data_IF_157684973501
#
_entry.id   IF_157684973501
#
_cell.length_a   1.000
_cell.length_b   1.000
_cell.length_c   1.000
_cell.angle_alpha   90.00
_cell.angle_beta   90.00
_cell.angle_gamma   90.00
#
_symmetry.space_group_name_H-M   'P 1'
#
loop_
_entity.id
_entity.type
_entity.pdbx_description
1 polymer ?
#
# COMPACT_ATOMS: atom_id res chain seq x y z
N UNK A 1 -25.29 15.83 -5.22
CA UNK A 1 -25.06 13.93 -5.20
C UNK A 1 -23.55 14.38 -3.75
N UNK A 2 -23.88 13.81 -2.89
CA UNK A 2 -23.16 14.02 -1.89
C UNK A 2 -22.09 12.76 -2.04
N UNK A 3 -20.44 13.11 -2.15
CA UNK A 3 -19.48 12.79 -3.17
C UNK A 3 -18.92 11.82 -1.49
N UNK A 4 -19.37 10.46 -0.92
CA UNK A 4 -18.77 9.72 -0.36
C UNK A 4 -17.90 9.44 -0.37
N UNK A 5 -16.40 10.23 -0.50
CA UNK A 5 -15.41 9.65 -1.27
C UNK A 5 -14.32 8.83 -0.31
N UNK A 6 -14.43 7.58 -0.34
CA UNK A 6 -13.76 6.47 -0.09
C UNK A 6 -12.91 6.15 1.73
N UNK A 7 -13.94 5.54 2.15
CA UNK A 7 -13.32 4.70 3.33
C UNK A 7 -12.45 3.76 3.03
N UNK A 8 -12.81 3.53 1.32
CA UNK A 8 -11.71 1.81 0.98
C UNK A 8 -9.92 2.88 0.80
N UNK A 9 -9.08 1.55 0.99
CA UNK A 9 -8.01 2.13 0.58
C UNK A 9 -7.95 2.07 -0.60
N UNK A 10 -7.35 2.80 -1.30
CA UNK A 10 -6.81 3.03 -2.96
C UNK A 10 -5.83 2.06 -3.55
N UNK A 11 -4.19 1.64 -2.25
CA UNK A 11 -3.80 1.03 -2.40
C UNK A 11 -3.26 0.09 -1.28
N UNK A 12 -2.83 -0.93 -1.27
CA UNK A 12 -2.59 -1.96 -0.56
C UNK A 12 -0.91 -1.55 -0.22
N UNK A 13 -0.18 -1.74 0.83
CA UNK A 13 1.25 -1.33 0.99
C UNK A 13 1.59 -2.86 1.52
N UNK A 14 3.32 -2.89 0.63
CA UNK A 14 3.87 -3.87 1.33
C UNK A 14 4.97 -3.64 0.98
N UNK A 15 5.81 -4.52 2.01
CA UNK A 15 7.04 -4.35 1.89
C UNK A 15 7.65 -5.58 0.91
N UNK A 16 8.51 -5.47 0.23
CA UNK A 16 9.55 -6.20 -0.80
C UNK A 16 10.48 -6.39 -0.18
N UNK A 17 11.37 -7.68 -0.10
CA UNK A 17 11.94 -8.23 -0.09
C UNK A 17 12.47 -9.64 -0.73
N UNK A 18 14.37 -9.82 -0.35
CA UNK A 18 14.66 -10.40 -1.33
C UNK A 18 15.06 -10.10 -2.68
N UNK A 19 15.61 -10.80 -3.49
CA UNK A 19 16.12 -10.41 -4.40
C UNK A 19 16.07 -11.59 -5.40
N UNK A 20 15.81 -11.42 -7.14
CA UNK A 20 15.83 -12.33 -7.97
C UNK A 20 14.84 -13.21 -8.03
N UNK A 21 15.00 -14.23 -8.04
CA UNK A 21 13.59 -15.35 -8.11
C UNK A 21 12.69 -15.25 -6.70
N UNK A 22 13.54 -14.96 -5.71
CA UNK A 22 13.13 -14.98 -4.00
C UNK A 22 12.81 -13.89 -3.99
N UNK A 23 11.60 -13.11 -4.68
CA UNK A 23 11.42 -11.90 -4.64
C UNK A 23 9.67 -11.78 -3.51
N UNK A 24 9.66 -11.28 -2.22
CA UNK A 24 8.42 -11.22 -1.88
C UNK A 24 8.04 -10.55 -1.13
N UNK A 25 6.22 -10.23 -0.97
CA UNK A 25 5.53 -9.17 -1.38
C UNK A 25 4.62 -9.18 0.03
N UNK A 26 5.47 -8.65 1.25
CA UNK A 26 4.67 -8.87 2.56
C UNK A 26 3.37 -7.78 2.64
N UNK A 27 2.07 -8.01 3.07
CA UNK A 27 1.24 -6.68 3.19
C UNK A 27 1.46 -6.48 4.51
N UNK A 28 1.98 -4.74 4.53
CA UNK A 28 2.10 -4.50 5.61
C UNK A 28 1.14 -3.40 6.32
N UNK A 29 0.31 -2.54 5.09
CA UNK A 29 -0.54 -1.29 5.48
C UNK A 29 -1.57 -1.35 3.97
N UNK A 30 -2.09 -0.42 4.22
CA UNK A 30 -2.52 0.48 2.75
C UNK A 30 -2.24 1.87 2.84
N UNK A 31 -3.06 2.71 1.44
CA UNK A 31 -2.86 3.29 1.18
C UNK A 31 -4.20 4.36 0.64
N UNK A 32 -4.49 5.75 0.88
CA UNK A 32 -5.56 6.25 0.44
C UNK A 32 -4.80 7.74 -0.37
N UNK A 33 -5.72 7.81 -1.52
CA UNK A 33 -5.11 9.39 -2.19
C UNK A 33 -5.23 10.61 -1.44
N UNK A 34 -4.43 11.73 -0.77
CA UNK A 34 -4.50 12.42 -0.32
C UNK A 34 -5.10 13.78 -1.51
N UNK A 35 -5.48 15.29 -0.39
CA UNK A 35 -5.73 16.51 -1.73
C UNK A 35 -5.09 17.34 -2.26
N UNK A 36 -3.89 16.80 -1.85
CA UNK A 36 -2.49 17.22 -2.20
C UNK A 36 -1.56 16.36 -3.59
N UNK A 37 -2.33 15.53 -4.28
CA UNK A 37 -2.04 14.52 -5.27
C UNK A 37 -1.05 13.69 -4.67
N UNK A 38 -0.81 13.29 -3.31
CA UNK A 38 0.11 12.14 -2.95
C UNK A 38 -0.62 11.39 -2.11
N UNK A 39 0.10 10.36 -1.64
CA UNK A 39 -0.35 9.40 -0.90
C UNK A 39 -0.21 8.92 0.44
N UNK A 40 -1.39 9.19 1.51
CA UNK A 40 -1.13 9.04 3.04
C UNK A 40 -1.35 7.14 3.09
N UNK A 41 -0.17 6.92 3.72
CA UNK A 41 -0.48 5.51 4.35
C UNK A 41 -0.69 5.36 5.45
N UNK A 42 -1.33 4.13 5.93
CA UNK A 42 -1.58 3.55 7.51
C UNK A 42 -0.82 2.20 7.45
N UNK A 43 0.42 2.50 8.14
CA UNK A 43 1.18 0.88 8.17
C UNK A 43 0.53 -0.11 9.57
N UNK A 44 0.21 -1.57 9.67
CA UNK A 44 0.04 -2.38 10.24
C UNK A 44 1.39 -2.65 11.31
N UNK A 45 2.46 -3.17 10.53
CA UNK A 45 3.38 -3.43 10.76
C UNK A 45 5.07 -2.23 10.12
N UNK A 46 5.50 -2.12 10.91
CA UNK A 46 6.98 -1.30 10.47
C UNK A 46 7.81 -2.13 10.17
N UNK A 47 8.20 -2.30 8.82
CA UNK A 47 9.48 -2.83 8.21
C UNK A 47 10.69 -2.29 8.62
N UNK A 48 11.68 -3.46 8.61
CA UNK A 48 13.09 -3.08 9.31
C UNK A 48 14.10 -3.03 8.26
N UNK A 49 13.89 -3.66 7.00
CA UNK A 49 14.61 -3.48 6.16
C UNK A 49 13.86 -3.82 4.74
N UNK A 50 14.26 -4.04 3.28
CA UNK A 50 13.35 -4.06 1.99
C UNK A 50 12.88 -2.44 1.83
N UNK A 51 11.81 -2.86 0.68
CA UNK A 51 11.24 -1.10 0.40
C UNK A 51 9.73 -1.29 0.39
N UNK A 52 8.90 -0.39 0.98
CA UNK A 52 7.72 -0.22 0.68
C UNK A 52 7.47 0.46 -0.53
N UNK A 53 6.30 -0.51 -1.08
CA UNK A 53 5.86 -0.17 -2.51
C UNK A 53 3.93 -0.08 -2.31
N UNK A 54 3.47 0.57 -2.88
CA UNK A 54 1.86 0.71 -2.92
C UNK A 54 1.25 0.30 -4.18
N UNK A 55 0.50 -0.98 -4.30
CA UNK A 55 -0.38 -1.33 -5.24
C UNK A 55 -1.40 -1.21 -5.51
N UNK A 56 -2.46 -1.65 -6.34
CA UNK A 56 -3.56 -1.47 -6.25
C UNK A 56 -3.69 -2.60 -5.98
N UNK A 57 -5.28 -3.53 -5.15
CA UNK A 57 -5.53 -4.79 -5.15
C UNK A 57 -6.10 -5.22 -6.27
N UNK A 58 -5.15 -6.50 -5.96
CA UNK A 58 -5.28 -7.68 -7.07
C UNK A 58 -6.89 -7.86 -7.25
N UNK A 59 -7.41 -7.47 -8.14
CA UNK A 59 -8.61 -8.59 -8.54
C UNK A 59 -8.39 -9.58 -8.58
N UNK A 60 -9.56 -10.18 -7.90
CA UNK A 60 -9.84 -11.74 -7.45
C UNK A 60 -10.39 -12.35 -8.65
#
# INVERSE_FOLDING_TARGET
>A
MSTNKSKRPSLIAYTVTGEGENTFFHKIGAAWSNSKGGYQIKLAALPVNGEIVLLPPKEE
#
